data_IF_490738573488
#
_entry.id   IF_490738573488
#
_cell.length_a   1.000
_cell.length_b   1.000
_cell.length_c   1.000
_cell.angle_alpha   90.00
_cell.angle_beta   90.00
_cell.angle_gamma   90.00
#
_symmetry.space_group_name_H-M   'P 1'
#
loop_
_entity.id
_entity.type
_entity.pdbx_description
1 polymer ?
#
# COMPACT_ATOMS: atom_id res chain seq x y z
N UNK A 1 29.92 -13.15 -3.98
CA UNK A 1 28.49 -12.28 -4.70
C UNK A 1 29.18 -10.99 -4.83
N UNK A 2 28.46 -10.75 -6.49
CA UNK A 2 28.36 -9.51 -7.12
C UNK A 2 27.38 -8.72 -6.62
N UNK A 3 26.98 -7.52 -6.27
CA UNK A 3 26.31 -6.49 -6.03
C UNK A 3 25.76 -5.62 -7.22
N UNK A 4 24.67 -5.59 -7.52
CA UNK A 4 24.25 -4.39 -9.05
C UNK A 4 25.02 -2.60 -8.70
N UNK A 5 25.54 -2.53 -9.28
CA UNK A 5 25.82 -1.11 -8.74
C UNK A 5 25.70 -0.05 -8.21
N UNK A 6 24.24 -0.22 -8.77
CA UNK A 6 23.13 0.69 -7.79
C UNK A 6 23.02 0.37 -6.29
N UNK A 7 23.15 -0.75 -6.00
CA UNK A 7 22.72 -1.54 -4.73
C UNK A 7 24.13 -1.40 -3.87
N UNK A 8 25.06 -1.19 -4.63
CA UNK A 8 26.70 -1.10 -3.94
C UNK A 8 26.57 0.49 -3.90
N UNK A 9 26.22 1.37 -4.68
CA UNK A 9 26.27 2.45 -4.19
C UNK A 9 25.13 3.26 -3.06
N UNK A 10 24.00 2.43 -2.68
CA UNK A 10 23.16 2.81 -1.98
C UNK A 10 23.71 2.34 -0.36
N UNK A 11 24.20 1.04 -0.34
CA UNK A 11 25.19 0.82 0.70
C UNK A 11 25.83 1.19 1.07
N UNK A 12 26.84 1.83 0.67
CA UNK A 12 28.03 2.83 0.21
C UNK A 12 27.87 3.83 1.23
N UNK A 13 26.73 4.54 1.02
CA UNK A 13 25.50 5.51 1.46
C UNK A 13 25.46 5.35 2.78
N UNK A 14 24.99 4.48 2.84
CA UNK A 14 24.49 3.87 4.60
C UNK A 14 25.97 3.95 5.69
N UNK A 15 26.66 3.63 4.64
CA UNK A 15 28.17 2.92 5.81
C UNK A 15 28.51 3.87 6.02
N UNK A 16 29.12 4.90 5.40
CA UNK A 16 28.90 6.67 5.45
C UNK A 16 28.43 7.46 6.29
N UNK A 17 27.24 7.04 6.44
CA UNK A 17 26.16 7.86 7.26
C UNK A 17 25.95 6.95 8.65
N UNK A 18 26.33 5.69 8.51
CA UNK A 18 26.01 5.29 9.89
C UNK A 18 27.59 5.14 10.85
N UNK A 19 28.96 5.42 10.26
CA UNK A 19 29.99 4.77 10.52
C UNK A 19 30.13 3.12 10.77
N UNK A 20 29.84 2.44 9.80
CA UNK A 20 29.20 0.96 10.27
C UNK A 20 30.13 0.39 9.04
N UNK A 21 30.67 -0.84 8.89
CA UNK A 21 31.75 -1.67 8.12
C UNK A 21 30.47 -2.17 7.01
N UNK A 22 30.78 -1.82 5.59
CA UNK A 22 30.28 -2.60 4.46
C UNK A 22 29.85 -3.62 4.38
N UNK A 23 30.33 -4.21 5.04
CA UNK A 23 29.91 -5.66 4.84
C UNK A 23 28.75 -6.00 5.97
N UNK A 24 28.84 -5.38 7.43
CA UNK A 24 27.46 -5.05 8.25
C UNK A 24 26.71 -4.73 7.70
N UNK A 25 26.62 -3.69 7.24
CA UNK A 25 25.34 -2.64 6.54
C UNK A 25 24.59 -3.88 5.25
N UNK A 26 25.53 -4.46 4.66
CA UNK A 26 24.93 -5.29 3.60
C UNK A 26 24.72 -6.99 3.94
N UNK A 27 25.10 -7.46 5.31
CA UNK A 27 24.09 -8.60 5.90
C UNK A 27 23.25 -8.04 6.41
N UNK A 28 23.30 -7.08 7.40
CA UNK A 28 21.95 -6.45 7.95
C UNK A 28 20.54 -6.68 6.77
N UNK A 29 20.96 -5.51 5.62
CA UNK A 29 20.15 -5.23 4.90
C UNK A 29 19.53 -6.58 4.47
N UNK A 30 20.10 -7.64 4.07
CA UNK A 30 20.11 -8.94 3.50
C UNK A 30 19.15 -9.48 4.50
N UNK A 31 19.65 -9.83 5.37
CA UNK A 31 18.48 -10.36 6.70
C UNK A 31 17.61 -9.53 6.99
N UNK A 32 17.21 -8.49 6.64
CA UNK A 32 15.83 -7.64 6.70
C UNK A 32 14.83 -8.09 5.79
N UNK A 33 15.40 -7.98 4.03
CA UNK A 33 15.18 -8.55 3.02
C UNK A 33 14.75 -10.03 2.99
N UNK A 34 15.34 -10.65 3.33
CA UNK A 34 14.79 -11.90 3.24
C UNK A 34 13.70 -12.34 4.18
N UNK A 35 13.85 -12.00 5.58
CA UNK A 35 12.69 -11.74 6.56
C UNK A 35 11.45 -11.43 5.70
N UNK A 36 11.46 -10.47 5.13
CA UNK A 36 10.52 -9.02 4.69
C UNK A 36 9.84 -10.46 3.31
N UNK A 37 10.96 -11.04 2.25
CA UNK A 37 10.51 -11.63 1.19
C UNK A 37 9.63 -13.24 2.36
N UNK A 38 10.16 -13.82 2.66
CA UNK A 38 9.81 -14.51 4.05
C UNK A 38 8.20 -14.36 4.68
N UNK A 39 8.21 -13.25 4.48
CA UNK A 39 6.86 -12.38 5.19
C UNK A 39 6.14 -12.76 3.99
N UNK A 40 4.85 -13.77 4.14
CA UNK A 40 4.00 -13.51 2.94
C UNK A 40 2.64 -12.14 3.47
N UNK A 41 3.18 -11.38 2.47
CA UNK A 41 2.05 -10.02 2.28
C UNK A 41 0.89 -10.77 2.22
N UNK A 42 0.05 -10.50 3.12
CA UNK A 42 -1.44 -11.35 3.67
C UNK A 42 -2.38 -9.83 3.02
N UNK A 43 -2.84 -10.01 1.68
CA UNK A 43 -3.65 -9.03 1.42
C UNK A 43 -4.37 -8.33 2.45
N UNK A 44 -4.43 -6.94 2.32
CA UNK A 44 -4.61 -6.18 3.39
C UNK A 44 -6.44 -6.04 2.67
N UNK A 45 -7.84 -6.70 4.07
CA UNK A 45 -8.66 -7.16 3.04
C UNK A 45 -9.19 -5.76 2.83
N UNK A 46 -9.56 -5.93 1.42
CA UNK A 46 -10.24 -4.52 1.29
C UNK A 46 -11.61 -4.23 1.83
N UNK A 47 -11.44 -2.76 2.75
CA UNK A 47 -12.11 -1.99 3.78
C UNK A 47 -13.04 -0.71 3.31
N UNK A 48 -14.25 -1.03 3.10
CA UNK A 48 -15.04 0.74 2.28
C UNK A 48 -15.51 1.51 4.04
N UNK A 49 -15.07 3.00 3.42
CA UNK A 49 -15.35 3.49 4.83
C UNK A 49 -16.68 4.01 4.50
N UNK A 50 -18.36 3.70 4.47
CA UNK A 50 -19.64 4.58 3.54
C UNK A 50 -19.14 5.91 4.67
N UNK A 51 -19.35 6.70 3.52
CA UNK A 51 -19.59 8.10 4.21
C UNK A 51 -21.57 8.24 4.25
N UNK A 52 -21.46 9.59 5.12
CA UNK A 52 -23.18 9.52 5.70
C UNK A 52 -23.60 10.62 4.20
N UNK A 53 -23.55 10.42 2.93
CA UNK A 53 -24.10 11.64 2.09
C UNK A 53 -25.70 11.74 1.77
N UNK A 54 -26.40 11.06 2.65
CA UNK A 54 -28.09 11.49 3.23
C UNK A 54 -28.64 10.67 1.75
N UNK A 55 -29.94 10.74 1.63
CA UNK A 55 -30.68 10.81 0.50
C UNK A 55 -31.51 11.67 0.30
N UNK A 56 -31.50 12.02 -0.97
CA UNK A 56 -32.30 13.43 -1.42
C UNK A 56 -34.25 12.90 -0.89
N UNK A 57 -34.78 14.18 -0.25
CA UNK A 57 -35.95 14.21 0.20
C UNK A 57 -36.51 13.55 -0.68
N UNK A 58 -37.52 12.77 -0.36
CA UNK A 58 -38.71 12.04 -1.56
C UNK A 58 -38.24 10.58 -1.80
N UNK A 59 -36.55 10.53 -1.87
CA UNK A 59 -36.14 9.24 -2.58
C UNK A 59 -35.78 8.19 -1.46
N UNK A 60 -36.94 7.04 -1.63
CA UNK A 60 -36.61 5.73 -0.96
C UNK A 60 -35.90 4.53 -2.19
N UNK A 61 -34.83 4.41 -1.58
CA UNK A 61 -33.96 3.03 -1.94
C UNK A 61 -34.92 2.11 -1.87
N UNK A 62 -35.37 1.98 -1.30
CA UNK A 62 -36.53 0.11 -0.81
C UNK A 62 -37.14 0.24 -2.26
N UNK A 63 -37.27 1.11 -3.21
CA UNK A 63 -38.63 1.15 -4.19
C UNK A 63 -37.57 1.99 -5.59
N UNK A 64 -36.92 0.70 -6.07
CA UNK A 64 -36.26 1.17 -7.56
C UNK A 64 -36.61 1.49 -8.64
N UNK A 65 -38.29 1.59 -8.56
CA UNK A 65 -38.63 1.76 -10.09
C UNK A 65 -38.84 3.32 -9.56
N UNK A 66 -39.64 3.71 -8.45
CA UNK A 66 -39.48 5.30 -8.02
C UNK A 66 -38.32 5.96 -8.45
N UNK A 67 -36.94 5.38 -8.21
CA UNK A 67 -35.95 5.89 -8.00
C UNK A 67 -35.49 6.34 -9.44
N UNK A 68 -35.64 5.33 -10.18
CA UNK A 68 -35.29 5.18 -11.65
C UNK A 68 -36.24 6.84 -12.81
N UNK A 69 -37.48 5.87 -12.62
CA UNK A 69 -38.38 7.29 -13.25
C UNK A 69 -37.89 8.80 -12.60
N UNK A 70 -37.41 9.10 -10.98
CA UNK A 70 -36.76 10.58 -11.22
C UNK A 70 -35.64 10.94 -11.30
N UNK A 71 -34.95 9.35 -11.86
CA UNK A 71 -33.61 10.37 -12.62
C UNK A 71 -33.72 10.75 -13.75
N UNK A 72 -34.72 9.93 -14.49
CA UNK A 72 -34.82 9.88 -15.77
C UNK A 72 -35.50 10.87 -16.26
N UNK A 73 -36.30 11.52 -15.92
CA UNK A 73 -37.40 13.02 -16.22
C UNK A 73 -36.34 14.42 -15.99
N UNK A 74 -34.86 13.93 -15.87
CA UNK A 74 -34.10 15.08 -15.95
C UNK A 74 -33.60 15.68 -17.20
#
# INVERSE_FOLDING_TARGET
MTLEPDVALKARKITGKRGAVFKDVVNRALRIGLEEMEREKKPQAFRTEPRPLGLRPGISLDNIADVLDQLDEK
#
